data_IF_644088394317
#
_entry.id   IF_644088394317
#
_cell.length_a   1.000
_cell.length_b   1.000
_cell.length_c   1.000
_cell.angle_alpha   90.00
_cell.angle_beta   90.00
_cell.angle_gamma   90.00
#
_symmetry.space_group_name_H-M   'P 1'
#
loop_
_entity.id
_entity.type
_entity.pdbx_description
1 polymer ?
#
# COMPACT_ATOMS: atom_id res chain seq x y z
N UNK A 1 -8.26 18.80 8.78
CA UNK A 1 -7.41 18.35 10.09
C UNK A 1 -6.99 17.04 10.13
N UNK A 2 -5.38 17.13 10.23
CA UNK A 2 -5.37 15.67 10.26
C UNK A 2 -5.34 14.13 11.03
N UNK A 3 -6.44 14.72 12.59
CA UNK A 3 -6.68 13.95 13.13
C UNK A 3 -7.57 13.33 13.41
N UNK A 4 -7.77 13.46 12.12
CA UNK A 4 -9.64 12.90 11.52
C UNK A 4 -9.66 11.39 10.84
N UNK A 5 -7.84 11.43 10.19
CA UNK A 5 -7.47 10.38 9.87
C UNK A 5 -6.67 9.29 10.29
N UNK A 6 -7.36 7.94 10.46
CA UNK A 6 -6.79 6.48 11.08
C UNK A 6 -6.73 5.46 9.76
N UNK A 7 -5.98 4.48 10.78
CA UNK A 7 -5.61 3.21 10.29
C UNK A 7 -4.38 3.42 9.13
N UNK A 8 -4.15 2.51 8.83
CA UNK A 8 -3.18 1.80 8.44
C UNK A 8 -3.69 1.29 6.52
N UNK A 9 -3.50 1.75 6.13
CA UNK A 9 -4.34 0.99 4.45
C UNK A 9 -3.25 0.24 3.54
N UNK A 10 -3.32 -0.62 2.56
CA UNK A 10 -2.54 -1.22 1.70
C UNK A 10 -3.73 -1.73 0.65
N UNK A 11 -2.94 -0.84 -0.76
CA UNK A 11 -3.79 -1.23 -1.97
C UNK A 11 -3.11 -2.37 -2.07
N UNK A 12 -4.14 -3.37 -2.73
CA UNK A 12 -4.15 -4.98 -2.34
C UNK A 12 -4.06 -5.47 -4.18
N UNK A 13 -3.01 -5.54 -4.34
CA UNK A 13 -2.63 -5.94 -6.38
C UNK A 13 -3.51 -7.23 -6.73
N UNK A 14 -4.58 -7.20 -7.82
CA UNK A 14 -5.04 -8.38 -8.63
C UNK A 14 -4.34 -8.53 -9.52
N UNK A 15 -4.33 -9.77 -10.18
CA UNK A 15 -3.70 -9.81 -11.76
C UNK A 15 -4.79 -11.59 -11.74
N UNK A 16 -5.88 -10.87 -12.80
CA UNK A 16 -6.97 -12.04 -13.08
C UNK A 16 -7.61 -12.63 -11.96
N UNK A 17 -7.97 -11.68 -10.83
CA UNK A 17 -8.43 -12.45 -9.81
C UNK A 17 -7.19 -12.69 -8.58
N UNK A 18 -6.68 -13.06 -8.89
CA UNK A 18 -5.25 -13.76 -8.25
C UNK A 18 -4.23 -12.54 -7.36
N UNK A 19 -4.50 -12.26 -5.84
CA UNK A 19 -3.68 -11.74 -5.33
C UNK A 19 -2.35 -11.42 -5.38
N UNK A 20 -0.88 -10.81 -5.11
CA UNK A 20 0.15 -10.51 -5.40
C UNK A 20 0.91 -10.71 -4.15
N UNK A 21 1.84 -11.32 -4.56
CA UNK A 21 3.08 -11.75 -3.26
C UNK A 21 3.46 -10.42 -2.76
N UNK A 22 3.22 -9.60 -2.93
CA UNK A 22 3.58 -7.89 -2.56
C UNK A 22 2.32 -7.39 -1.69
N UNK A 23 1.21 -7.98 -1.94
CA UNK A 23 0.21 -7.72 -1.14
C UNK A 23 -0.04 -8.17 0.37
N UNK A 24 0.91 -9.16 0.63
CA UNK A 24 0.91 -9.87 1.99
C UNK A 24 2.18 -9.81 2.30
N UNK A 25 3.17 -8.82 1.81
CA UNK A 25 4.31 -8.54 2.24
C UNK A 25 4.07 -7.17 2.86
N UNK A 26 3.39 -6.20 2.47
CA UNK A 26 2.33 -4.54 2.41
C UNK A 26 1.42 -4.82 3.67
N UNK A 27 0.67 -5.92 3.81
CA UNK A 27 -0.11 -6.27 4.95
C UNK A 27 0.41 -6.22 5.61
N UNK A 28 1.54 -7.31 5.91
CA UNK A 28 2.66 -7.94 7.41
C UNK A 28 2.95 -6.88 7.59
N UNK A 29 3.81 -5.93 7.01
CA UNK A 29 4.20 -4.39 7.58
C UNK A 29 3.12 -3.81 7.78
N UNK A 30 2.58 -3.50 7.21
CA UNK A 30 0.90 -2.37 7.95
C UNK A 30 0.59 -3.19 9.07
N UNK A 31 0.35 -4.35 9.22
CA UNK A 31 0.26 -4.85 10.88
C UNK A 31 0.85 -4.44 11.49
N UNK A 32 2.42 -4.24 11.30
CA UNK A 32 3.74 -4.00 12.36
C UNK A 32 3.27 -2.14 12.81
N UNK A 33 3.24 -1.66 11.96
CA UNK A 33 3.29 -0.28 12.00
C UNK A 33 1.94 -0.04 12.84
N UNK A 34 0.36 -0.64 12.17
CA UNK A 34 -0.99 -0.56 13.01
C UNK A 34 -0.65 -0.83 14.42
N UNK A 35 0.20 -1.89 14.78
CA UNK A 35 0.19 -2.02 16.22
C UNK A 35 1.16 -1.28 17.25
N UNK A 36 1.93 -0.72 16.21
CA UNK A 36 2.53 0.69 17.10
C UNK A 36 1.39 1.79 17.27
N UNK A 37 1.05 1.97 16.15
CA UNK A 37 0.42 3.05 16.54
C UNK A 37 -1.27 3.19 17.04
N UNK A 38 -2.20 1.58 17.60
CA UNK A 38 -2.65 1.02 18.23
C UNK A 38 -3.86 1.37 17.36
N UNK A 39 -4.01 1.35 16.00
CA UNK A 39 -4.76 1.07 14.93
C UNK A 39 -4.98 0.02 14.58
N UNK A 40 -6.00 0.06 13.36
CA UNK A 40 -6.06 -1.02 12.74
C UNK A 40 -5.49 -1.36 11.19
N UNK A 41 -5.23 -2.24 10.39
CA UNK A 41 -5.01 -2.73 9.65
C UNK A 41 -6.01 -3.20 8.48
N UNK A 42 -6.49 -2.26 7.00
CA UNK A 42 -6.94 -2.40 6.36
C UNK A 42 -7.01 -2.80 4.58
N UNK A 43 -7.20 -3.47 4.08
CA UNK A 43 -6.50 -3.93 2.76
C UNK A 43 -7.66 -3.30 2.07
N UNK A 44 -7.49 -2.25 0.30
CA UNK A 44 -8.50 -1.97 -0.41
C UNK A 44 -8.00 -3.27 -1.58
N UNK A 45 -9.61 -3.36 -1.93
CA UNK A 45 -9.15 -4.72 -3.32
C UNK A 45 -9.88 -4.23 -4.20
N UNK A 46 -9.62 -4.10 -5.20
CA UNK A 46 -10.47 -3.14 -6.16
C UNK A 46 -10.27 -5.08 -7.44
N UNK A 47 -11.31 -5.27 -8.29
CA UNK A 47 -11.43 -6.26 -9.45
C UNK A 47 -12.95 -6.23 -9.77
N UNK A 48 -12.78 -7.60 -10.37
CA UNK A 48 -13.75 -7.71 -11.38
C UNK A 48 -14.85 -8.84 -10.57
N UNK A 49 -16.01 -9.15 -10.97
CA UNK A 49 -17.19 -10.04 -9.83
C UNK A 49 -16.47 -11.33 -9.64
N UNK A 50 -16.68 -11.08 -8.23
CA UNK A 50 -16.17 -12.23 -7.48
C UNK A 50 -14.75 -11.96 -6.93
N UNK A 51 -14.38 -11.08 -6.90
CA UNK A 51 -13.07 -10.81 -6.35
C UNK A 51 -13.30 -11.03 -4.42
N UNK A 52 -14.04 -11.08 -3.86
CA UNK A 52 -14.64 -10.71 -2.53
C UNK A 52 -14.29 -12.25 -2.11
N UNK A 53 -13.88 -13.03 -3.24
CA UNK A 53 -13.37 -14.38 -2.30
C UNK A 53 -12.25 -14.37 -2.07
N UNK A 54 -11.12 -13.57 -2.90
CA UNK A 54 -9.79 -14.05 -2.55
C UNK A 54 -9.49 -12.92 -1.03
N UNK A 55 -10.74 -11.76 -0.78
CA UNK A 55 -10.10 -10.83 0.41
C UNK A 55 -9.74 -11.60 1.82
N UNK A 56 -10.23 -12.48 2.39
CA UNK A 56 -9.86 -13.15 3.45
C UNK A 56 -8.81 -13.77 3.90
N UNK A 57 -7.69 -14.04 2.31
CA UNK A 57 -6.70 -14.53 2.55
C UNK A 57 -5.70 -13.09 2.82
N UNK A 58 -6.49 -12.08 2.88
CA UNK A 58 -5.59 -10.97 3.51
C UNK A 58 -5.47 -10.79 4.71
N UNK A 59 -6.76 -11.06 6.01
CA UNK A 59 -6.44 -11.55 6.84
C UNK A 59 -5.93 -12.20 7.84
N UNK A 60 -5.35 -13.54 6.82
CA UNK A 60 -4.26 -14.37 7.17
C UNK A 60 -2.93 -13.68 7.57
N UNK A 61 -2.59 -12.72 6.98
CA UNK A 61 -1.51 -11.88 6.98
C UNK A 61 -1.46 -10.92 8.28
N UNK A 62 -2.72 -10.52 7.83
CA UNK A 62 -2.56 -9.45 9.11
C UNK A 62 -3.75 -8.50 9.49
N UNK A 63 -4.92 -8.53 8.25
CA UNK A 63 -5.85 -8.03 7.83
C UNK A 63 -6.90 -7.54 8.67
N UNK A 64 -6.76 -6.43 9.54
CA UNK A 64 -8.33 -6.52 10.31
C UNK A 64 -9.99 -6.69 9.32
N UNK A 65 -9.40 -5.91 8.58
CA UNK A 65 -10.50 -5.70 7.29
C UNK A 65 -9.95 -5.32 5.67
N UNK A 66 -11.06 -5.90 5.08
CA UNK A 66 -10.63 -5.93 3.13
C UNK A 66 -12.04 -4.82 2.55
N UNK A 67 -11.56 -3.79 2.25
CA UNK A 67 -12.74 -2.91 1.62
C UNK A 67 -12.90 -3.57 0.31
N UNK A 68 -13.53 -3.98 -0.32
CA UNK A 68 -13.48 -4.85 -1.68
C UNK A 68 -14.71 -3.58 -2.38
N UNK A 69 -14.15 -3.57 -3.35
CA UNK A 69 -14.82 -2.85 -4.58
C UNK A 69 -14.68 -3.70 -5.90
N UNK A 70 -16.40 -3.92 -5.72
CA UNK A 70 -16.35 -4.71 -7.26
C UNK A 70 -16.92 -4.38 -8.65
N UNK A 71 -16.86 -4.07 -9.88
CA UNK A 71 -16.78 -3.88 -10.78
C UNK A 71 -16.31 -4.37 -12.48
N UNK A 72 -16.91 -5.02 -13.18
CA UNK A 72 -16.64 -5.23 -14.06
C UNK A 72 -15.23 -3.98 -15.21
N UNK A 73 -15.40 -2.65 -14.52
CA UNK A 73 -14.56 -2.09 -15.19
C UNK A 73 -13.23 -2.11 -14.30
N UNK A 74 -13.29 -2.70 -13.10
CA UNK A 74 -11.96 -2.65 -12.30
C UNK A 74 -11.16 -4.46 -12.56
N UNK A 75 -12.10 -5.19 -13.48
CA UNK A 75 -11.49 -6.67 -13.66
C UNK A 75 -9.77 -6.26 -14.37
N UNK A 76 -9.90 -5.61 -14.97
CA UNK A 76 -8.09 -5.39 -15.43
C UNK A 76 -7.85 -4.28 -15.29
N UNK A 77 -6.66 -3.81 -14.91
CA UNK A 77 -6.26 -2.85 -14.64
C UNK A 77 -6.13 -1.34 -15.94
N UNK A 78 -6.89 -0.41 -14.92
CA UNK A 78 -7.11 1.13 -15.90
C UNK A 78 -6.78 2.17 -14.85
N UNK A 79 -5.80 3.01 -14.77
CA UNK A 79 -5.63 4.29 -13.76
C UNK A 79 -6.65 4.79 -13.87
N UNK A 80 -6.79 5.63 -14.67
CA UNK A 80 -8.44 6.49 -14.09
C UNK A 80 -9.47 5.67 -13.70
N UNK A 81 -9.95 4.44 -14.23
CA UNK A 81 -10.90 3.89 -12.92
C UNK A 81 -10.84 3.22 -12.13
N UNK A 82 -9.33 2.80 -11.59
CA UNK A 82 -9.01 2.63 -10.30
C UNK A 82 -8.47 3.63 -9.30
N UNK A 83 -7.98 5.08 -9.71
CA UNK A 83 -8.05 6.28 -9.43
C UNK A 83 -8.98 7.07 -8.68
N UNK A 84 -9.95 6.86 -9.95
CA UNK A 84 -11.22 7.28 -9.37
C UNK A 84 -11.77 6.67 -7.85
N UNK A 85 -12.08 5.42 -8.25
CA UNK A 85 -12.29 4.58 -6.87
C UNK A 85 -11.43 4.51 -5.92
N UNK A 86 -10.35 4.55 -6.08
CA UNK A 86 -9.24 4.33 -4.80
C UNK A 86 -9.72 5.98 -4.00
N UNK A 87 -9.81 6.95 -4.98
CA UNK A 87 -9.50 8.44 -3.98
C UNK A 87 -11.07 8.66 -3.69
N UNK A 88 -12.28 8.28 -4.51
CA UNK A 88 -13.53 8.23 -3.49
C UNK A 88 -13.49 7.78 -2.34
N UNK A 89 -13.06 6.23 -1.95
CA UNK A 89 -12.66 5.57 -1.02
C UNK A 89 -12.26 5.92 0.60
N UNK A 90 -10.99 6.79 0.09
CA UNK A 90 -10.01 7.55 0.80
C UNK A 90 -10.39 8.97 0.94
N UNK A 91 -11.37 9.94 0.34
CA UNK A 91 -11.80 10.80 0.94
C UNK A 91 -12.71 10.50 1.58
N UNK A 92 -13.64 9.37 1.68
CA UNK A 92 -14.68 9.44 2.65
C UNK A 92 -14.49 8.74 3.70
N UNK A 93 -13.35 7.42 4.00
CA UNK A 93 -12.72 7.16 5.12
C UNK A 93 -11.57 7.43 5.68
N UNK A 94 -11.44 7.77 4.90
CA UNK A 94 -9.73 8.67 5.50
C UNK A 94 -8.62 7.86 6.16
N UNK A 95 -7.70 7.27 5.72
CA UNK A 95 -6.87 6.29 5.93
C UNK A 95 -5.48 7.62 6.83
N UNK A 96 -4.72 6.89 7.46
CA UNK A 96 -3.64 7.73 8.02
C UNK A 96 -2.58 7.86 7.23
N UNK A 97 -2.18 6.04 6.88
CA UNK A 97 -1.40 5.76 5.84
C UNK A 97 -1.57 5.22 4.63
N UNK A 98 -1.32 5.33 3.54
CA UNK A 98 -1.76 4.47 2.17
C UNK A 98 -0.28 3.88 1.71
N UNK A 99 -0.20 2.62 1.69
CA UNK A 99 0.41 1.58 0.92
C UNK A 99 0.61 1.49 0.03
N UNK A 100 1.51 1.22 -1.26
CA UNK A 100 1.43 0.45 -2.51
C UNK A 100 2.61 0.00 -2.32
N UNK A 101 2.77 -1.48 -3.40
CA UNK A 101 3.46 -2.25 -3.87
C UNK A 101 3.93 -1.24 -5.57
N UNK A 102 5.57 -1.22 -5.32
CA UNK A 102 6.04 0.03 -6.37
C UNK A 102 6.38 -1.26 -8.04
N UNK A 103 4.84 -1.91 -8.01
CA UNK A 103 5.10 -2.77 -9.08
C UNK A 103 5.18 -2.04 -10.43
N UNK A 104 4.67 -1.98 -11.45
CA UNK A 104 4.52 -1.65 -12.83
C UNK A 104 3.02 -0.53 -12.14
N UNK A 105 2.23 -1.53 -11.81
CA UNK A 105 0.86 -0.86 -11.95
C UNK A 105 0.36 0.10 -10.56
N UNK A 106 1.42 -0.13 -9.59
CA UNK A 106 1.70 1.21 -8.26
C UNK A 106 2.45 1.82 -8.51
N UNK A 107 3.86 1.59 -9.48
CA UNK A 107 4.70 3.49 -10.09
C UNK A 107 3.47 3.90 -10.81
N UNK A 108 2.48 3.64 -11.65
CA UNK A 108 1.56 4.24 -12.68
C UNK A 108 0.47 4.70 -11.37
N UNK A 109 -0.62 4.01 -10.56
CA UNK A 109 -1.21 4.14 -9.59
C UNK A 109 -1.09 5.35 -8.82
N UNK A 110 0.18 4.86 -8.10
CA UNK A 110 0.25 5.67 -6.50
C UNK A 110 0.73 7.08 -7.02
N UNK A 111 1.00 7.76 -8.11
CA UNK A 111 1.04 9.26 -7.80
C UNK A 111 0.09 10.16 -7.98
N UNK A 112 -0.48 9.18 -9.32
CA UNK A 112 -2.16 9.39 -9.74
C UNK A 112 -2.99 9.56 -8.66
N UNK A 113 -2.99 9.20 -7.59
CA UNK A 113 -3.79 9.14 -6.50
C UNK A 113 -3.43 10.22 -5.72
N UNK A 114 -2.06 10.16 -5.06
CA UNK A 114 -1.66 11.53 -4.36
C UNK A 114 -1.76 12.89 -4.99
N UNK A 115 -1.93 12.40 -6.29
CA UNK A 115 -1.97 14.68 -6.95
C UNK A 115 -3.27 14.61 -6.75
N UNK A 116 -4.34 13.29 -7.56
CA UNK A 116 -6.04 13.70 -6.92
C UNK A 116 -6.14 13.82 -5.68
N UNK A 117 -5.48 13.11 -4.17
CA UNK A 117 -6.00 13.66 -2.91
C UNK A 117 -4.78 14.38 -2.41
N UNK A 118 -4.02 15.30 -2.99
CA UNK A 118 -3.27 16.46 -2.33
C UNK A 118 -2.65 16.10 -1.66
N UNK A 119 -2.14 15.18 -1.40
CA UNK A 119 -0.76 14.84 -0.67
C UNK A 119 0.34 14.36 -1.38
N UNK A 120 1.46 13.47 -0.38
CA UNK A 120 2.51 13.49 -0.75
C UNK A 120 2.68 12.46 -0.86
N UNK A 121 3.52 11.52 -1.82
CA UNK A 121 4.23 10.57 -2.09
C UNK A 121 5.55 10.07 -2.42
N UNK A 122 5.97 9.07 -1.55
CA UNK A 122 7.33 8.93 -1.26
C UNK A 122 7.69 7.45 -2.29
N UNK A 123 7.90 7.45 -3.44
CA UNK A 123 8.05 6.44 -4.29
C UNK A 123 9.81 5.64 -4.14
N UNK A 124 9.24 3.95 -4.39
CA UNK A 124 9.92 3.39 -3.64
C UNK A 124 11.27 2.84 -2.34
N UNK A 125 10.23 3.03 -1.70
CA UNK A 125 10.65 2.65 -0.43
C UNK A 125 11.15 1.20 0.21
N UNK A 126 12.08 1.11 0.90
CA UNK A 126 12.72 -0.04 1.56
C UNK A 126 12.28 -0.19 2.95
N UNK A 127 12.15 0.87 3.79
CA UNK A 127 12.13 0.53 5.15
C UNK A 127 11.17 1.77 5.49
N UNK A 128 10.10 1.54 6.15
CA UNK A 128 9.23 2.14 6.75
C UNK A 128 9.08 2.08 8.52
N UNK A 129 8.68 3.01 9.09
CA UNK A 129 8.72 3.02 10.60
C UNK A 129 7.63 4.28 10.90
N UNK A 130 7.33 4.32 11.98
CA UNK A 130 5.98 5.20 12.66
C UNK A 130 6.44 5.35 13.90
N UNK A 131 7.56 4.72 14.74
CA UNK A 131 7.81 5.05 16.21
C UNK A 131 9.39 5.10 16.22
N UNK A 132 9.75 6.50 16.88
CA UNK A 132 10.96 6.90 16.44
C UNK A 132 11.98 5.76 17.53
N UNK A 133 11.90 5.38 18.38
CA UNK A 133 13.07 4.23 19.16
C UNK A 133 13.06 3.17 17.63
N UNK A 134 12.28 2.79 17.05
CA UNK A 134 12.66 1.60 16.28
C UNK A 134 13.00 2.76 14.74
N UNK A 135 12.88 3.69 14.64
CA UNK A 135 13.62 4.53 13.61
C UNK A 135 15.24 4.54 13.93
N UNK A 136 15.26 5.16 15.21
CA UNK A 136 16.78 5.40 15.58
C UNK A 136 17.67 4.22 15.12
N UNK A 137 16.98 2.78 15.93
CA UNK A 137 17.39 1.57 15.68
C UNK A 137 18.40 1.45 14.45
N UNK A 138 17.11 1.77 13.38
CA UNK A 138 17.53 1.52 11.87
C UNK A 138 18.46 2.50 11.92
N UNK A 139 18.68 3.53 12.11
CA UNK A 139 19.82 4.48 11.95
C UNK A 139 21.29 3.89 12.26
N UNK A 140 21.18 3.06 13.42
CA UNK A 140 22.40 2.87 14.17
C UNK A 140 22.92 1.64 13.25
N UNK A 141 22.39 1.04 12.48
CA UNK A 141 22.40 0.01 11.42
C UNK A 141 23.07 0.46 9.91
N UNK A 142 22.53 1.60 9.77
CA UNK A 142 22.29 1.70 8.66
C UNK A 142 22.56 3.00 7.96
N UNK A 143 23.83 3.90 8.96
CA UNK A 143 23.85 5.31 9.16
C UNK A 143 24.79 5.47 9.63
N UNK A 144 26.16 6.59 9.21
CA UNK A 144 27.11 7.25 10.04
C UNK A 144 26.53 7.98 11.07
N UNK A 145 25.38 8.18 11.28
CA UNK A 145 24.70 9.35 11.90
C UNK A 145 24.81 9.02 13.75
N UNK A 146 25.47 9.76 14.23
CA UNK A 146 25.31 9.91 15.64
C UNK A 146 23.92 10.25 16.38
N UNK A 147 23.22 8.64 16.47
CA UNK A 147 22.02 8.70 16.97
C UNK A 147 21.33 9.68 18.68
N UNK A 148 22.29 8.88 19.59
CA UNK A 148 22.46 9.03 20.61
C UNK A 148 22.71 10.68 21.32
N UNK A 149 23.17 11.32 20.19
CA UNK A 149 24.12 12.55 20.48
C UNK A 149 22.95 13.62 19.58
N UNK A 150 21.84 13.05 18.69
CA UNK A 150 21.12 13.71 17.87
C UNK A 150 19.44 13.97 18.64
N UNK A 151 19.06 14.76 18.45
CA UNK A 151 17.91 15.52 19.09
C UNK A 151 17.12 15.14 17.33
N UNK A 152 15.68 13.77 18.06
CA UNK A 152 14.88 13.70 17.45
C UNK A 152 13.61 13.99 17.77
N UNK A 153 12.57 14.60 16.54
CA UNK A 153 11.37 14.99 17.39
C UNK A 153 10.81 13.46 17.41
N UNK A 154 9.83 13.43 18.81
CA UNK A 154 8.62 12.82 18.92
C UNK A 154 7.61 13.03 18.36
N UNK A 155 7.56 11.96 17.27
CA UNK A 155 6.20 11.86 16.66
C UNK A 155 6.05 10.74 15.71
N UNK A 156 4.79 10.36 15.67
CA UNK A 156 4.39 9.20 15.00
C UNK A 156 4.48 9.35 13.63
N UNK A 157 4.66 10.27 12.97
CA UNK A 157 4.90 10.37 11.35
C UNK A 157 5.19 9.04 10.92
N UNK A 158 4.60 8.79 9.33
CA UNK A 158 5.34 7.58 8.61
C UNK A 158 6.81 7.82 8.44
N UNK A 159 7.68 7.75 8.89
CA UNK A 159 8.95 7.52 8.38
C UNK A 159 9.60 6.40 6.67
N UNK A 160 9.68 7.20 5.40
CA UNK A 160 9.49 6.55 4.72
C UNK A 160 10.94 6.86 4.14
N UNK A 161 11.78 5.62 4.16
CA UNK A 161 13.09 5.66 3.99
C UNK A 161 13.30 4.98 2.40
N UNK A 162 13.86 5.55 1.56
CA UNK A 162 14.36 5.08 -0.08
C UNK A 162 15.78 5.31 -0.31
N UNK A 163 16.56 4.79 -1.28
CA UNK A 163 17.45 4.75 -1.61
C UNK A 163 17.66 6.01 -2.38
N UNK A 164 18.52 7.29 -2.25
CA UNK A 164 18.92 8.30 -2.59
C UNK A 164 19.77 8.04 -3.56
N UNK A 165 19.77 8.87 -4.84
CA UNK A 165 20.82 8.46 -6.18
C UNK A 165 22.27 8.71 -5.88
N UNK A 166 22.87 7.57 -6.51
CA UNK A 166 24.53 7.44 -6.07
C UNK A 166 24.39 5.89 -5.26
N UNK A 167 23.50 5.37 -5.00
CA UNK A 167 23.03 3.56 -4.41
C UNK A 167 23.73 3.93 -2.87
N UNK A 168 24.64 4.67 -2.45
CA UNK A 168 24.92 4.51 -0.88
C UNK A 168 24.50 5.47 -0.18
N UNK A 169 23.43 6.01 -0.54
CA UNK A 169 23.07 7.03 0.43
C UNK A 169 21.18 7.05 0.76
N UNK A 170 20.78 6.91 1.87
CA UNK A 170 18.96 6.65 1.98
C UNK A 170 18.40 7.43 2.78
N UNK A 171 17.71 8.34 1.91
CA UNK A 171 16.87 9.54 2.19
C UNK A 171 15.49 8.90 2.66
N UNK A 172 15.21 9.69 3.88
CA UNK A 172 14.00 9.37 4.74
C UNK A 172 13.24 10.70 5.09
N UNK A 173 11.75 10.60 4.34
CA UNK A 173 10.72 11.63 4.17
C UNK A 173 9.62 11.40 4.93
N UNK A 174 9.12 12.26 5.67
CA UNK A 174 7.46 12.34 6.42
C UNK A 174 7.08 13.58 5.57
N UNK A 175 5.51 12.72 6.07
CA UNK A 175 4.54 13.80 5.54
C UNK A 175 3.60 14.57 6.87
N UNK A 176 4.08 15.45 7.75
CA UNK A 176 3.37 15.89 8.19
C UNK A 176 2.13 16.61 8.11
N UNK A 177 1.83 17.58 7.47
CA UNK A 177 0.60 18.17 7.20
C UNK A 177 -0.17 17.74 6.24
N UNK A 178 -0.15 16.53 5.40
CA UNK A 178 -1.19 16.16 4.22
C UNK A 178 -1.38 14.81 4.84
N UNK A 179 -2.62 14.12 4.39
CA UNK A 179 -2.94 12.85 5.13
C UNK A 179 -3.64 12.13 3.40
N UNK A 180 -3.89 11.05 3.64
CA UNK A 180 -2.74 9.86 4.06
C UNK A 180 -1.73 10.23 3.89
N UNK A 181 -0.46 9.56 4.21
CA UNK A 181 1.09 9.64 4.06
C UNK A 181 0.85 8.63 2.75
N UNK A 182 1.74 8.60 1.64
CA UNK A 182 1.79 7.72 0.97
C UNK A 182 2.87 7.20 0.54
N UNK A 183 2.97 5.67 0.05
CA UNK A 183 4.34 5.40 0.27
C UNK A 183 4.19 4.36 -1.30
N UNK A 184 5.11 3.98 -2.22
CA UNK A 184 5.20 3.00 -2.93
C UNK A 184 6.43 2.20 -2.51
N UNK A 185 6.23 1.12 -2.57
CA UNK A 185 7.32 0.16 -1.35
C UNK A 185 7.62 -0.82 -2.23
N UNK A 186 8.81 -1.26 -2.50
CA UNK A 186 9.59 -1.84 -3.36
C UNK A 186 9.50 -3.16 -2.65
N UNK A 187 8.66 -4.17 -4.34
CA UNK A 187 8.97 -5.82 -3.58
C UNK A 187 10.06 -6.44 -3.07
N UNK A 188 9.86 -7.37 -2.40
CA UNK A 188 10.90 -8.29 -1.48
C UNK A 188 11.24 -7.75 -0.74
N UNK A 189 10.84 -6.52 -0.03
CA UNK A 189 12.08 -5.51 0.96
C UNK A 189 11.59 -6.06 2.30
N UNK A 190 9.83 -6.00 2.36
CA UNK A 190 9.30 -6.41 3.78
C UNK A 190 8.95 -7.96 3.55
N UNK A 191 9.10 -8.59 5.00
CA UNK A 191 9.22 -9.64 5.40
C UNK A 191 7.31 -9.98 5.54
N UNK A 192 7.10 -11.21 4.79
CA UNK A 192 6.15 -11.96 5.03
C UNK A 192 5.52 -12.49 6.31
N UNK A 193 4.36 -11.94 7.13
CA UNK A 193 3.86 -13.26 8.18
C UNK A 193 3.91 -14.43 7.75
N UNK A 194 3.93 -15.29 8.88
CA UNK A 194 3.24 -16.87 8.42
C UNK A 194 1.36 -16.61 8.23
N UNK A 195 0.85 -17.22 7.76
CA UNK A 195 -0.44 -17.45 7.39
C UNK A 195 -1.39 -17.98 8.78
N UNK A 196 -2.10 -17.24 8.79
CA UNK A 196 -3.01 -17.43 10.07
C UNK A 196 -4.06 -18.10 9.68
N UNK A 197 -4.95 -19.21 10.04
CA UNK A 197 -6.29 -19.43 8.80
C UNK A 197 -7.42 -18.64 10.41
N UNK A 198 -7.20 -18.72 11.73
CA UNK A 198 -7.83 -18.09 12.37
C UNK A 198 -8.47 -16.44 12.06
N UNK A 199 -7.02 -16.00 11.94
CA UNK A 199 -6.78 -14.69 11.51
C UNK A 199 -7.82 -14.03 10.24
N UNK A 200 -8.02 -14.81 9.04
CA UNK A 200 -8.63 -14.90 7.71
C UNK A 200 -10.07 -14.96 8.09
N UNK A 201 -10.33 -15.90 9.06
CA UNK A 201 -11.59 -16.06 9.33
C UNK A 201 -12.34 -14.86 10.44
N UNK A 202 -11.57 -14.16 10.35
CA UNK A 202 -12.19 -12.80 11.39
C UNK A 202 -11.75 -11.89 10.99
N UNK A 203 -11.10 -11.72 9.38
CA UNK A 203 -11.43 -10.44 8.85
C UNK A 203 -12.63 -10.04 8.58
N UNK A 204 -12.91 -8.86 8.60
CA UNK A 204 -13.61 -8.60 8.18
C UNK A 204 -14.12 -7.52 6.62
N UNK A 205 -14.97 -8.45 5.84
CA UNK A 205 -15.28 -7.70 4.48
C UNK A 205 -15.88 -6.36 4.21
N UNK A 206 -15.56 -5.31 3.72
CA UNK A 206 -16.84 -4.45 3.98
C UNK A 206 -16.91 -3.41 2.32
N UNK A 207 -17.93 -3.54 1.57
CA UNK A 207 -18.11 -2.78 0.37
C UNK A 207 -18.41 -1.66 0.28
N UNK A 208 -17.37 -0.94 0.20
CA UNK A 208 -17.64 0.90 0.79
C UNK A 208 -18.47 1.44 -0.50
N UNK A 209 -18.36 2.59 -0.20
CA UNK A 209 -19.68 3.22 -1.47
C UNK A 209 -18.37 3.88 -2.55
N UNK A 210 -18.94 3.69 -3.64
CA UNK A 210 -18.15 4.52 -4.83
C UNK A 210 -18.42 4.56 -5.98
N UNK A 211 -18.34 5.76 -6.91
CA UNK A 211 -18.95 5.80 -8.03
C UNK A 211 -18.36 5.50 -9.09
N UNK A 212 -18.19 4.56 -10.53
CA UNK A 212 -17.66 4.43 -11.64
C UNK A 212 -18.47 4.56 -12.34
N UNK A 213 -18.14 5.30 -13.40
CA UNK A 213 -19.21 5.23 -15.00
C UNK A 213 -18.18 5.34 -16.24
N UNK A 214 -18.61 5.09 -17.09
CA UNK A 214 -17.75 4.91 -18.81
C UNK A 214 -17.15 6.28 -18.66
N UNK A 215 -17.73 7.36 -18.60
CA UNK A 215 -17.39 8.92 -18.54
C UNK A 215 -16.25 8.90 -17.77
N UNK A 216 -15.62 8.22 -16.33
CA UNK A 216 -14.87 8.11 -15.56
C UNK A 216 -13.08 7.90 -16.17
N UNK A 217 -13.22 7.17 -17.20
CA UNK A 217 -12.30 6.40 -18.13
C UNK A 217 -12.00 6.83 -18.97
N UNK A 218 -10.70 7.35 -19.48
CA UNK A 218 -10.47 8.80 -20.62
C UNK A 218 -9.61 7.32 -21.56
N UNK A 219 -9.10 6.34 -21.04
CA UNK A 219 -8.11 5.04 -21.78
C UNK A 219 -9.68 3.47 -21.77
N UNK A 220 -9.73 2.70 -22.48
CA UNK A 220 -10.34 1.65 -22.10
C UNK A 220 -9.29 0.15 -22.48
N UNK A 221 -9.62 -0.90 -21.86
CA UNK A 221 -8.53 -1.81 -22.58
C UNK A 221 -9.44 -3.01 -22.97
N UNK A 222 -9.05 -3.02 -24.77
CA UNK A 222 -9.63 -3.26 -25.65
C UNK A 222 -8.91 -5.11 -25.47
N UNK A 223 -8.14 -5.14 -25.01
CA UNK A 223 -7.74 -6.22 -25.42
C UNK A 223 -6.37 -6.78 -24.58
N UNK A 224 -6.10 -8.26 -23.87
CA UNK A 224 -5.60 -8.42 -22.97
C UNK A 224 -4.80 -9.89 -23.65
N UNK A 225 -3.25 -9.44 -24.04
CA UNK A 225 -2.74 -10.69 -24.81
C UNK A 225 -1.75 -11.30 -24.10
N UNK A 226 -1.95 -12.21 -23.12
CA UNK A 226 -0.93 -13.06 -22.58
C UNK A 226 0.53 -13.45 -23.13
N UNK A 227 1.67 -13.04 -22.79
CA UNK A 227 2.76 -14.04 -23.47
C UNK A 227 2.10 -15.03 -23.32
N UNK A 228 3.06 -16.12 -24.48
CA UNK A 228 3.38 -17.37 -24.21
C UNK A 228 4.25 -18.16 -23.24
N UNK A 229 4.28 -18.95 -22.38
CA UNK A 229 5.26 -19.74 -21.62
C UNK A 229 6.82 -19.81 -22.41
N UNK A 230 7.43 -19.24 -21.55
CA UNK A 230 8.71 -19.06 -21.66
C UNK A 230 9.30 -20.48 -22.35
N UNK A 231 9.99 -21.29 -22.59
CA UNK A 231 10.57 -22.11 -22.36
C UNK A 231 11.62 -22.28 -21.02
N UNK A 232 12.36 -20.96 -21.27
CA UNK A 232 13.30 -20.90 -20.13
C UNK A 232 13.10 -20.10 -19.27
N UNK A 233 12.71 -20.02 -18.10
CA UNK A 233 12.07 -18.85 -16.82
C UNK A 233 13.85 -18.33 -16.50
N UNK A 234 14.54 -17.32 -17.46
CA UNK A 234 15.46 -16.65 -16.98
C UNK A 234 15.31 -15.76 -15.85
N UNK A 235 15.41 -16.18 -14.86
CA UNK A 235 14.92 -15.33 -13.39
C UNK A 235 16.38 -15.02 -13.49
N UNK A 236 16.67 -13.56 -13.36
CA UNK A 236 17.16 -12.52 -13.35
C UNK A 236 17.17 -11.99 -11.90
#
# INVERSE_FOLDING_TARGET
DIAAFKDVWVFCEQREGKLMPTDFELISKGRDLANELGVKVCGLLLGGKGIESAAKELGGYGADKVYVCEDEKLAVYNTDAYAKVICDVIEDLKPEAFLIGATNIGRDLGPRCAARLHTGLTADCTHLDVDVAKYKEFLKTTSTIDVDNTVFEENTNLKMTRPAFGGHLMATIICPRFRPAMATVRPGVMKKNAFDQAKADACEIIKPNFSLTEGDMETQVVEVVKAAKKLVDLIG
#
